data_IF_961799467815
#
_entry.id   IF_961799467815
#
_cell.length_a   1.000
_cell.length_b   1.000
_cell.length_c   1.000
_cell.angle_alpha   90.00
_cell.angle_beta   90.00
_cell.angle_gamma   90.00
#
_symmetry.space_group_name_H-M   'P 1'
#
loop_
_entity.id
_entity.type
_entity.pdbx_description
1 polymer ?
#
# COMPACT_ATOMS: atom_id res chain seq x y z
N UNK A 1 10.51 6.05 -8.16
CA UNK A 1 10.21 4.51 -7.40
C UNK A 1 9.12 4.45 -6.64
N UNK A 2 8.77 3.66 -6.10
CA UNK A 2 7.79 3.75 -5.30
C UNK A 2 8.35 2.78 -4.27
N UNK A 3 7.18 2.87 -3.17
CA UNK A 3 7.70 2.54 -1.53
C UNK A 3 6.62 0.72 -1.87
N UNK A 4 6.95 -0.27 -1.26
CA UNK A 4 6.11 -1.33 -1.29
C UNK A 4 6.23 -1.41 0.20
N UNK A 5 4.99 -1.63 0.37
CA UNK A 5 3.81 -2.00 1.53
C UNK A 5 4.28 -3.43 1.83
N UNK A 6 4.37 -3.93 2.94
CA UNK A 6 4.29 -5.67 3.07
C UNK A 6 2.91 -6.10 3.50
N UNK A 7 2.64 -6.95 3.71
CA UNK A 7 1.28 -7.39 4.57
C UNK A 7 1.93 -8.02 5.57
N UNK A 8 3.16 -8.48 6.02
CA UNK A 8 3.60 -9.64 6.77
C UNK A 8 5.56 -8.46 7.39
N UNK A 9 5.60 -8.78 8.30
CA UNK A 9 6.54 -8.62 8.91
C UNK A 9 6.74 -7.15 9.24
N UNK A 10 7.96 -6.31 9.05
CA UNK A 10 7.97 -4.78 8.94
C UNK A 10 7.11 -4.49 7.59
N UNK A 11 6.19 -3.43 7.94
CA UNK A 11 5.40 -2.86 6.26
C UNK A 11 6.39 -2.42 5.52
N UNK A 12 7.39 -1.95 6.03
CA UNK A 12 8.47 -1.18 4.86
C UNK A 12 9.60 -1.48 5.23
N UNK A 13 10.17 -2.35 4.77
CA UNK A 13 11.96 -2.94 4.59
C UNK A 13 12.58 -1.83 5.01
N UNK A 14 13.84 -2.02 5.91
CA UNK A 14 14.92 -1.03 6.28
C UNK A 14 13.62 0.62 6.81
N UNK A 15 12.92 0.63 7.16
CA UNK A 15 12.28 1.65 7.99
C UNK A 15 12.99 2.06 9.02
N UNK A 16 13.05 0.89 10.14
CA UNK A 16 13.49 1.13 11.62
C UNK A 16 15.32 1.42 11.44
N UNK A 17 15.31 2.20 12.15
CA UNK A 17 16.95 2.58 12.11
C UNK A 17 18.08 0.78 12.22
N UNK A 18 19.33 1.13 12.25
CA UNK A 18 19.96 -0.27 12.89
C UNK A 18 20.41 -0.03 14.65
N UNK A 19 20.18 -1.05 14.95
CA UNK A 19 21.06 -1.02 16.16
C UNK A 19 21.74 -0.15 16.78
N UNK A 20 21.89 0.71 17.84
CA UNK A 20 23.08 1.93 18.26
C UNK A 20 22.70 2.94 17.29
N UNK A 21 21.93 3.54 16.60
CA UNK A 21 22.28 4.53 15.75
C UNK A 21 20.06 5.50 16.14
N UNK A 22 20.74 5.95 16.67
CA UNK A 22 19.31 6.86 17.41
C UNK A 22 19.08 8.02 16.45
N UNK A 23 18.10 8.65 16.40
CA UNK A 23 16.95 9.59 14.92
C UNK A 23 17.90 10.74 14.86
N UNK A 24 18.26 11.10 16.35
CA UNK A 24 18.85 12.10 16.36
C UNK A 24 20.76 12.43 15.87
N UNK A 25 21.13 11.17 16.13
CA UNK A 25 22.34 11.22 15.53
C UNK A 25 22.10 10.84 14.12
N UNK A 26 21.17 10.08 13.39
CA UNK A 26 20.89 9.81 11.91
C UNK A 26 20.68 10.94 11.56
N UNK A 27 19.80 11.72 12.10
CA UNK A 27 19.30 13.80 11.61
C UNK A 27 20.80 14.40 11.08
N UNK A 28 22.28 14.46 12.40
CA UNK A 28 23.16 15.06 12.43
C UNK A 28 23.57 14.46 11.61
N UNK A 29 23.88 12.74 11.02
CA UNK A 29 24.96 12.44 9.67
C UNK A 29 24.33 12.57 8.33
N UNK A 30 22.71 13.06 8.46
CA UNK A 30 22.17 13.31 6.92
C UNK A 30 22.19 15.45 6.66
N UNK A 31 22.55 15.90 7.58
CA UNK A 31 22.48 17.49 7.71
C UNK A 31 24.27 17.55 7.54
N UNK A 32 25.13 16.81 8.08
CA UNK A 32 26.90 16.90 7.10
C UNK A 32 26.80 16.25 5.75
N UNK A 33 26.16 15.19 5.62
CA UNK A 33 25.84 14.62 4.35
C UNK A 33 24.83 15.65 3.01
N UNK A 34 24.05 16.33 3.46
CA UNK A 34 24.16 17.50 3.20
C UNK A 34 24.97 18.52 2.41
N UNK A 35 25.21 19.29 3.79
CA UNK A 35 26.48 20.16 3.39
C UNK A 35 27.69 20.03 2.65
N UNK A 36 28.22 18.71 2.55
CA UNK A 36 29.14 18.38 1.83
C UNK A 36 28.63 18.27 0.53
N UNK A 37 27.70 17.59 0.14
CA UNK A 37 26.68 17.84 -1.48
C UNK A 37 26.63 19.00 -1.48
N UNK A 38 26.39 20.04 -0.91
CA UNK A 38 26.00 21.14 -1.58
C UNK A 38 27.10 22.31 -1.81
N UNK A 39 28.29 21.91 -1.40
CA UNK A 39 29.42 22.43 -1.46
C UNK A 39 30.10 21.55 -2.70
N UNK A 40 29.74 20.60 -3.04
CA UNK A 40 29.69 19.98 -4.38
C UNK A 40 29.18 20.21 -5.64
N UNK A 41 27.91 20.27 -5.47
CA UNK A 41 26.92 21.11 -6.28
C UNK A 41 26.85 22.16 -6.67
N UNK A 42 27.76 23.16 -5.90
CA UNK A 42 28.05 24.43 -5.75
C UNK A 42 29.47 24.81 -7.41
N UNK A 43 30.19 23.37 -6.60
CA UNK A 43 31.97 23.25 -7.60
C UNK A 43 31.31 22.60 -8.60
N UNK A 44 30.21 21.79 -9.34
CA UNK A 44 30.04 20.97 -10.16
C UNK A 44 28.95 21.49 -10.81
N UNK A 45 27.95 22.25 -10.58
CA UNK A 45 26.99 22.49 -10.79
C UNK A 45 25.77 21.12 -11.45
N UNK A 46 25.99 19.93 -11.09
CA UNK A 46 25.42 18.81 -11.31
C UNK A 46 24.08 18.59 -10.63
N UNK A 47 23.18 18.76 -11.16
CA UNK A 47 21.84 18.43 -11.17
C UNK A 47 21.34 16.86 -10.01
N UNK A 48 22.24 15.99 -10.63
CA UNK A 48 22.19 14.79 -9.93
C UNK A 48 22.62 14.76 -8.46
N UNK A 49 23.34 15.78 -7.85
CA UNK A 49 23.63 15.78 -6.45
C UNK A 49 22.25 16.45 -6.14
N UNK A 50 21.93 17.30 -6.45
CA UNK A 50 20.60 17.72 -5.83
C UNK A 50 19.58 16.94 -5.52
N UNK A 51 19.24 16.20 -6.56
CA UNK A 51 18.32 14.60 -6.57
C UNK A 51 18.58 13.81 -5.42
N UNK A 52 19.90 14.02 -4.93
CA UNK A 52 20.29 12.70 -4.07
C UNK A 52 20.24 13.06 -2.82
N UNK A 53 20.83 14.88 -2.54
CA UNK A 53 20.68 15.30 -1.26
C UNK A 53 18.70 15.25 -0.94
N UNK A 54 17.74 15.27 -1.65
CA UNK A 54 16.28 15.45 -1.91
C UNK A 54 15.73 13.97 -1.24
N UNK A 55 16.60 13.02 -2.41
CA UNK A 55 16.27 11.59 -2.32
C UNK A 55 16.45 11.34 -0.77
N UNK A 56 17.69 11.69 0.04
CA UNK A 56 17.70 10.79 1.26
C UNK A 56 16.86 12.17 2.51
N UNK A 57 17.11 13.14 1.75
CA UNK A 57 15.47 14.23 2.68
C UNK A 57 13.98 13.21 2.92
N UNK A 58 13.86 12.62 1.91
CA UNK A 58 12.90 11.97 1.60
C UNK A 58 12.66 10.78 2.02
N UNK A 59 14.06 9.88 2.46
CA UNK A 59 13.94 8.83 3.15
C UNK A 59 13.37 8.98 4.50
N UNK A 60 13.96 9.73 4.70
CA UNK A 60 14.25 10.46 6.59
C UNK A 60 13.11 11.07 6.68
N UNK A 61 12.22 11.70 5.98
CA UNK A 61 10.51 11.72 6.65
C UNK A 61 9.91 10.20 6.46
N UNK A 62 9.84 9.61 5.80
CA UNK A 62 9.42 8.58 5.70
C UNK A 62 9.40 7.96 6.59
N UNK A 63 10.60 7.78 6.90
CA UNK A 63 11.34 6.71 8.03
C UNK A 63 10.21 7.22 9.62
N UNK A 64 9.99 8.44 9.50
CA UNK A 64 9.66 9.24 10.98
C UNK A 64 7.80 8.98 11.11
N UNK A 65 7.57 9.22 9.33
CA UNK A 65 6.04 9.52 9.07
C UNK A 65 4.84 7.60 9.21
N UNK A 66 5.84 7.45 8.85
CA UNK A 66 5.09 5.57 8.18
C UNK A 66 4.67 4.74 9.46
N UNK A 67 5.15 5.20 10.41
CA UNK A 67 5.35 4.11 12.00
C UNK A 67 3.87 4.80 12.13
N UNK A 68 3.24 6.24 12.21
CA UNK A 68 2.41 6.43 12.60
C UNK A 68 1.02 6.02 11.32
N UNK A 69 1.74 6.37 10.14
CA UNK A 69 0.55 6.14 8.96
C UNK A 69 0.03 4.71 9.27
N UNK A 70 0.39 3.60 9.69
CA UNK A 70 0.69 1.87 9.38
C UNK A 70 -0.18 1.78 10.58
N UNK A 71 0.03 2.49 11.59
CA UNK A 71 -0.69 2.31 12.83
C UNK A 71 -2.02 2.45 13.11
N UNK A 72 -3.06 1.43 13.21
CA UNK A 72 -4.50 1.93 12.84
C UNK A 72 -5.15 2.19 13.85
N UNK A 73 -4.55 1.94 15.28
CA UNK A 73 -5.22 2.19 16.82
C UNK A 73 -6.05 3.52 16.61
N UNK A 74 -5.63 4.26 16.03
CA UNK A 74 -5.94 5.86 15.85
C UNK A 74 -7.57 5.93 15.35
N UNK A 75 -7.97 4.72 14.18
CA UNK A 75 -9.24 4.35 13.67
C UNK A 75 -10.32 3.88 14.17
N UNK A 76 -11.48 4.89 14.47
CA UNK A 76 -12.42 4.60 15.11
C UNK A 76 -13.07 3.17 14.80
N UNK A 77 -13.79 2.85 15.31
CA UNK A 77 -14.00 1.07 15.75
C UNK A 77 -14.95 0.63 14.37
N UNK A 78 -16.03 2.25 14.17
CA UNK A 78 -16.81 2.12 13.04
C UNK A 78 -15.86 1.82 11.56
N UNK A 79 -15.00 2.75 11.63
CA UNK A 79 -13.82 2.91 10.27
C UNK A 79 -13.36 1.48 10.25
N UNK A 80 -13.10 0.50 11.10
CA UNK A 80 -12.43 -0.43 10.61
C UNK A 80 -13.12 -1.79 10.61
N UNK A 81 -14.64 -1.71 11.12
CA UNK A 81 -16.10 -2.43 10.75
C UNK A 81 -16.27 -2.25 9.48
N UNK A 82 -15.97 -0.78 9.62
CA UNK A 82 -16.71 -0.42 7.75
C UNK A 82 -15.71 -1.16 6.52
N UNK A 83 -14.50 -1.00 6.47
CA UNK A 83 -13.62 -1.65 6.00
C UNK A 83 -13.62 -3.07 6.26
N UNK A 84 -13.83 -3.95 7.51
CA UNK A 84 -13.98 -5.21 7.46
C UNK A 84 -12.18 -5.52 7.79
N UNK A 85 -11.45 -4.59 8.69
CA UNK A 85 -10.25 -5.30 9.12
C UNK A 85 -10.54 -6.31 9.86
N UNK A 86 -10.91 -6.38 11.12
CA UNK A 86 -11.02 -6.94 12.02
C UNK A 86 -12.63 -8.12 11.82
N UNK A 87 -12.59 -8.34 10.13
CA UNK A 87 -13.45 -9.40 10.29
C UNK A 87 -12.85 -10.84 10.01
N UNK A 88 -13.46 -11.75 11.28
CA UNK A 88 -12.75 -13.19 11.15
C UNK A 88 -12.99 -14.08 10.57
N UNK A 89 -14.71 -13.92 10.19
CA UNK A 89 -15.29 -15.05 8.71
C UNK A 89 -14.61 -15.26 7.64
N UNK A 90 -14.03 -16.27 7.33
CA UNK A 90 -13.57 -16.97 6.29
C UNK A 90 -14.55 -16.66 5.14
N UNK A 91 -14.02 -16.27 3.53
CA UNK A 91 -14.58 -15.69 2.69
C UNK A 91 -15.77 -17.29 2.06
N UNK A 92 -16.65 -17.41 1.82
CA UNK A 92 -17.45 -18.59 1.21
C UNK A 92 -16.95 -18.91 0.07
N UNK A 93 -16.48 -19.93 -0.47
CA UNK A 93 -15.80 -20.33 -1.28
C UNK A 93 -13.88 -21.01 -0.85
N UNK A 94 -13.97 -22.03 -1.08
CA UNK A 94 -12.21 -22.47 -1.76
C UNK A 94 -11.57 -22.02 -2.68
N UNK A 95 -10.76 -20.95 -2.55
CA UNK A 95 -9.49 -20.21 -3.45
C UNK A 95 -8.19 -20.99 -3.57
N UNK A 96 -7.75 -21.59 -4.67
CA UNK A 96 -5.98 -20.69 -4.06
C UNK A 96 -5.36 -19.88 -3.99
N UNK A 97 -6.10 -18.59 -4.09
CA UNK A 97 -6.21 -17.31 -3.80
C UNK A 97 -4.94 -17.28 -2.42
N UNK A 98 -4.21 -17.40 -2.44
CA UNK A 98 -3.04 -17.70 -1.41
C UNK A 98 -1.93 -17.24 -1.63
N UNK A 99 -1.63 -16.37 -2.82
CA UNK A 99 -0.33 -15.83 -2.76
C UNK A 99 -0.20 -14.87 -1.42
N UNK A 100 -0.41 -15.08 -0.51
CA UNK A 100 0.06 -13.89 0.54
C UNK A 100 -1.08 -12.52 0.96
N UNK A 101 -1.91 -12.42 0.07
CA UNK A 101 -3.28 -11.68 0.31
C UNK A 101 -4.29 -12.26 0.76
N UNK A 102 -4.81 -11.87 2.39
CA UNK A 102 -6.05 -11.99 3.08
C UNK A 102 -6.85 -11.32 2.98
N UNK A 103 -8.30 -11.45 3.38
CA UNK A 103 -9.25 -10.33 3.36
C UNK A 103 -8.72 -9.16 4.56
N UNK A 104 -7.91 -9.62 5.53
CA UNK A 104 -7.56 -8.86 6.42
C UNK A 104 -6.40 -8.09 5.42
N UNK A 105 -5.67 -8.62 5.08
CA UNK A 105 -4.52 -7.61 4.65
C UNK A 105 -5.30 -6.75 3.34
N UNK A 106 -5.73 -7.15 2.70
CA UNK A 106 -6.16 -6.13 1.64
C UNK A 106 -7.22 -4.88 2.18
N UNK A 107 -8.33 -5.42 3.24
CA UNK A 107 -8.94 -4.52 4.11
C UNK A 107 -7.98 -3.28 4.89
N UNK A 108 -6.75 -4.24 5.39
CA UNK A 108 -5.66 -2.87 5.67
C UNK A 108 -5.45 -2.34 4.67
N UNK A 109 -5.02 -2.79 3.62
CA UNK A 109 -3.94 -1.81 2.52
C UNK A 109 -5.00 -0.98 1.62
N UNK A 110 -6.37 -1.19 1.99
CA UNK A 110 -7.86 0.29 1.36
C UNK A 110 -7.74 0.65 2.24
N UNK A 111 -7.60 0.36 4.11
CA UNK A 111 -7.68 1.49 4.40
C UNK A 111 -6.52 2.50 4.68
N UNK A 112 -5.20 1.66 4.49
CA UNK A 112 -4.15 1.91 4.23
C UNK A 112 -3.50 3.09 3.11
N UNK A 113 -4.31 3.09 2.04
CA UNK A 113 -4.82 3.78 0.86
C UNK A 113 -5.40 5.15 1.16
N UNK A 114 -6.48 5.36 1.87
CA UNK A 114 -7.35 6.35 2.49
C UNK A 114 -6.52 7.23 3.32
N UNK A 115 -5.50 7.04 4.26
CA UNK A 115 -4.62 7.08 5.01
C UNK A 115 -3.43 7.97 4.23
N UNK A 116 -3.12 7.36 3.31
CA UNK A 116 -1.85 7.79 2.04
C UNK A 116 -2.51 9.05 1.47
N UNK A 117 -4.22 8.56 1.01
CA UNK A 117 -4.15 9.95 0.09
C UNK A 117 -4.65 11.36 1.05
N UNK A 118 -4.82 11.07 2.34
CA UNK A 118 -5.28 11.92 3.15
C UNK A 118 -4.21 13.09 3.43
N UNK A 119 -3.04 12.31 3.47
CA UNK A 119 -1.33 12.83 3.83
C UNK A 119 -0.70 13.51 2.40
N UNK A 120 -1.53 13.40 1.57
CA UNK A 120 -0.98 14.09 0.48
C UNK A 120 -0.36 13.17 -1.02
N UNK A 121 -0.15 11.69 -0.92
CA UNK A 121 0.30 10.69 -1.60
C UNK A 121 -0.23 10.38 -2.75
N UNK A 122 0.38 10.78 -3.95
CA UNK A 122 -0.51 11.20 -5.37
C UNK A 122 -0.66 10.09 -5.32
N UNK A 123 -0.01 9.13 -5.33
CA UNK A 123 -0.27 7.83 -6.62
C UNK A 123 -0.15 6.40 -5.28
N UNK A 124 -0.97 5.96 -5.32
CA UNK A 124 -1.37 4.51 -4.42
C UNK A 124 -1.59 3.41 -5.19
N UNK A 125 -1.15 2.44 -5.27
CA UNK A 125 -1.54 0.61 -6.00
C UNK A 125 -1.28 0.14 -4.90
N UNK A 126 -2.58 -1.06 -5.20
CA UNK A 126 -3.61 -1.73 -4.37
C UNK A 126 -3.16 -2.86 -5.37
N UNK A 127 -2.38 -4.23 -5.17
CA UNK A 127 -2.58 -5.15 -5.82
C UNK A 127 -3.49 -6.38 -5.11
N UNK A 128 -4.22 -7.08 -5.56
CA UNK A 128 -4.77 -8.04 -5.51
C UNK A 128 -4.78 -9.39 -6.59
N UNK A 129 -3.99 -10.31 -6.21
CA UNK A 129 -3.78 -11.25 -7.26
C UNK A 129 -4.60 -12.55 -7.01
N UNK A 130 -4.07 -13.37 -8.06
CA UNK A 130 -5.24 -14.87 -8.55
C UNK A 130 -6.68 -14.86 -8.79
N UNK A 131 -6.66 -13.87 -9.89
CA UNK A 131 -8.31 -14.08 -10.93
C UNK A 131 -7.69 -14.06 -11.84
N UNK A 132 -6.65 -15.65 -12.55
CA UNK A 132 -6.64 -16.33 -13.23
C UNK A 132 -7.04 -18.14 -12.87
N UNK A 133 -8.46 -18.11 -13.24
CA UNK A 133 -8.92 -19.36 -12.64
C UNK A 133 -8.97 -20.45 -13.84
N UNK A 134 -7.88 -21.44 -13.37
CA UNK A 134 -8.13 -22.58 -14.45
C UNK A 134 -8.33 -23.76 -13.71
N UNK A 135 -9.56 -23.59 -12.65
CA UNK A 135 -10.16 -24.69 -12.23
C UNK A 135 -11.14 -24.18 -11.31
N UNK A 136 -12.24 -24.56 -10.77
CA UNK A 136 -13.09 -24.49 -9.51
C UNK A 136 -13.81 -22.91 -9.68
N UNK A 137 -14.30 -22.55 -11.43
CA UNK A 137 -13.81 -20.96 -11.56
C UNK A 137 -15.42 -20.45 -10.42
N UNK A 138 -16.13 -21.45 -10.14
CA UNK A 138 -17.77 -20.41 -9.28
C UNK A 138 -17.50 -20.33 -8.05
N UNK A 139 -16.51 -21.21 -7.52
CA UNK A 139 -16.01 -21.16 -5.80
C UNK A 139 -14.48 -20.07 -6.09
N UNK A 140 -13.86 -19.77 -6.56
CA UNK A 140 -13.02 -18.94 -6.55
C UNK A 140 -13.00 -17.50 -7.01
N UNK A 141 -13.64 -17.69 -7.88
CA UNK A 141 -14.51 -15.88 -8.25
C UNK A 141 -15.28 -15.40 -7.16
N UNK A 142 -15.98 -16.46 -6.43
CA UNK A 142 -17.15 -15.60 -5.36
C UNK A 142 -15.87 -15.58 -4.09
N UNK A 143 -14.84 -16.33 -3.93
CA UNK A 143 -13.94 -15.90 -2.99
C UNK A 143 -13.17 -14.85 -3.21
N UNK A 144 -13.12 -14.47 -4.72
CA UNK A 144 -11.89 -13.36 -4.49
C UNK A 144 -13.07 -12.19 -4.48
N UNK A 145 -14.51 -12.42 -4.75
CA UNK A 145 -15.41 -10.97 -4.77
C UNK A 145 -15.50 -10.80 -3.63
N UNK A 146 -15.71 -11.76 -2.79
CA UNK A 146 -16.07 -11.17 -1.35
C UNK A 146 -14.93 -10.79 -0.76
N UNK A 147 -13.12 -11.28 -1.12
CA UNK A 147 -12.32 -10.03 -0.24
C UNK A 147 -12.53 -9.33 -0.90
N UNK A 148 -12.11 -8.40 -2.19
CA UNK A 148 -12.70 -7.29 -2.02
C UNK A 148 -13.31 -5.94 -2.39
N UNK A 149 -14.47 -6.64 -2.54
CA UNK A 149 -15.93 -5.90 -2.48
C UNK A 149 -16.38 -4.86 -0.82
N UNK A 150 -16.34 -5.29 0.10
CA UNK A 150 -16.47 -4.67 1.17
C UNK A 150 -15.26 -3.23 1.36
N UNK A 151 -14.13 -3.86 1.46
CA UNK A 151 -12.77 -2.84 1.62
C UNK A 151 -12.90 -1.75 0.42
N UNK A 152 -13.10 -2.22 -0.68
CA UNK A 152 -13.27 -1.27 -1.62
C UNK A 152 -14.76 -0.56 -1.68
N UNK A 153 -15.73 -1.20 -1.23
CA UNK A 153 -16.70 0.00 -0.94
C UNK A 153 -16.78 1.04 -0.03
N UNK A 154 -15.98 0.14 1.44
CA UNK A 154 -15.61 1.32 2.24
C UNK A 154 -14.69 2.12 1.81
N UNK A 155 -13.68 2.13 0.98
CA UNK A 155 -12.44 3.17 0.24
C UNK A 155 -13.70 4.39 -0.47
N UNK A 156 -14.26 3.72 -1.02
CA UNK A 156 -14.91 4.96 -2.00
C UNK A 156 -15.90 5.84 -0.99
N UNK A 157 -16.25 5.05 -0.29
CA UNK A 157 -17.50 5.69 0.74
C UNK A 157 -16.45 7.00 1.56
N UNK A 158 -15.92 6.02 2.09
CA UNK A 158 -14.75 6.96 2.69
C UNK A 158 -14.38 8.38 2.22
N UNK A 159 -13.61 8.18 1.24
CA UNK A 159 -13.02 8.83 -0.17
C UNK A 159 -14.38 10.34 0.06
N UNK A 160 -15.71 9.94 -0.12
CA UNK A 160 -16.71 10.56 -0.75
C UNK A 160 -16.96 11.51 0.98
N UNK A 161 -17.27 10.90 2.23
CA UNK A 161 -17.46 11.34 3.36
C UNK A 161 -16.80 12.53 3.85
N UNK A 162 -14.97 11.89 3.86
CA UNK A 162 -13.96 13.16 3.96
C UNK A 162 -13.79 14.00 2.66
N UNK A 163 -14.66 14.10 1.67
CA UNK A 163 -14.30 15.47 0.64
C UNK A 163 -13.20 15.13 -0.05
N UNK A 164 -12.53 13.67 -0.43
CA UNK A 164 -11.31 13.47 -1.22
C UNK A 164 -11.70 12.72 -2.55
N UNK A 165 -12.92 12.62 -2.96
CA UNK A 165 -13.15 11.83 -3.84
C UNK A 165 -13.03 12.42 -4.84
N UNK A 166 -13.49 14.15 -4.76
CA UNK A 166 -14.16 15.14 -5.87
C UNK A 166 -12.04 15.02 -6.52
N UNK A 167 -10.91 14.55 -5.78
CA UNK A 167 -9.63 15.12 -6.28
C UNK A 167 -9.23 13.85 -6.28
N UNK A 168 -9.95 12.59 -6.12
CA UNK A 168 -8.96 11.18 -6.21
C UNK A 168 -9.68 10.50 -7.35
N UNK A 169 -8.94 9.99 -8.18
CA UNK A 169 -9.28 9.00 -9.09
C UNK A 169 -8.98 7.57 -8.76
N UNK A 170 -10.18 7.03 -8.43
CA UNK A 170 -10.47 5.60 -8.35
C UNK A 170 -9.75 4.46 -9.50
N UNK A 171 -8.71 4.09 -10.08
CA UNK A 171 -8.79 3.15 -11.06
C UNK A 171 -9.11 1.42 -10.71
N UNK A 172 -10.16 1.12 -10.70
CA UNK A 172 -10.38 -0.55 -10.89
C UNK A 172 -10.04 -1.15 -12.67
N UNK A 173 -8.90 -1.75 -12.24
CA UNK A 173 -8.19 -2.58 -13.72
C UNK A 173 -7.51 -3.60 -13.52
N UNK A 174 -7.87 -4.45 -14.36
CA UNK A 174 -7.04 -5.62 -14.59
C UNK A 174 -6.16 -5.88 -15.95
N UNK A 175 -5.54 -6.91 -16.45
CA UNK A 175 -4.66 -7.22 -17.29
C UNK A 175 -5.35 -7.19 -18.76
N UNK A 176 -5.65 -8.26 -18.92
CA UNK A 176 -6.24 -8.26 -20.36
C UNK A 176 -7.55 -9.17 -20.52
N UNK A 177 -8.18 -9.01 -21.57
CA UNK A 177 -9.61 -9.91 -21.77
C UNK A 177 -9.13 -11.31 -21.69
N UNK A 178 -10.29 -11.80 -21.54
CA UNK A 178 -9.96 -13.33 -21.41
C UNK A 178 -11.48 -13.89 -22.52
N UNK A 179 -10.55 -15.13 -23.47
CA UNK A 179 -11.73 -15.73 -24.28
C UNK A 179 -12.58 -16.61 -23.38
N UNK A 180 -14.35 -16.81 -24.01
CA UNK A 180 -15.21 -17.54 -23.81
C UNK A 180 -14.92 -18.95 -23.49
N UNK A 181 -13.42 -19.51 -23.73
CA UNK A 181 -13.51 -21.11 -23.74
C UNK A 181 -12.52 -20.68 -22.57
N UNK A 182 -12.88 -22.22 -22.17
CA UNK A 182 -12.06 -23.05 -21.00
C UNK A 182 -11.62 -24.22 -21.68
N UNK A 183 -10.02 -24.20 -20.58
CA UNK A 183 -9.35 -25.30 -20.85
C UNK A 183 -9.49 -26.61 -20.25
N UNK A 184 -10.33 -26.09 -19.09
CA UNK A 184 -11.02 -27.34 -18.42
C UNK A 184 -12.58 -27.10 -18.41
N UNK A 185 -13.13 -28.54 -17.66
CA UNK A 185 -14.84 -28.11 -17.37
C UNK A 185 -15.08 -27.22 -16.61
N UNK A 186 -14.08 -26.98 -15.60
CA UNK A 186 -14.49 -26.33 -14.40
C UNK A 186 -13.90 -24.79 -14.22
N UNK A 187 -12.98 -24.22 -15.03
CA UNK A 187 -11.93 -23.61 -14.94
C UNK A 187 -12.04 -22.20 -16.35
N UNK A 188 -11.12 -21.66 -16.15
CA UNK A 188 -10.98 -20.32 -17.65
C UNK A 188 -9.17 -19.97 -18.20
#
# INVERSE_FOLDING_TARGET
AGVLFRNQGEPVLNLSNPAGLPPELQRKGLDVLRNVNAGRLEQLGDPEIASRIASYELAFRMQTSAPELIDLSSESKSTLEAYGVDRTEEPKGGGRGQSGSTRESFSRNCLLARRMVERGVRFVNIIYASWDHHSNLDNELAYNAEVVDQPIAALIKDLKQRGLLDSTMVVWGSEFGRTPTAETKDGR
#
